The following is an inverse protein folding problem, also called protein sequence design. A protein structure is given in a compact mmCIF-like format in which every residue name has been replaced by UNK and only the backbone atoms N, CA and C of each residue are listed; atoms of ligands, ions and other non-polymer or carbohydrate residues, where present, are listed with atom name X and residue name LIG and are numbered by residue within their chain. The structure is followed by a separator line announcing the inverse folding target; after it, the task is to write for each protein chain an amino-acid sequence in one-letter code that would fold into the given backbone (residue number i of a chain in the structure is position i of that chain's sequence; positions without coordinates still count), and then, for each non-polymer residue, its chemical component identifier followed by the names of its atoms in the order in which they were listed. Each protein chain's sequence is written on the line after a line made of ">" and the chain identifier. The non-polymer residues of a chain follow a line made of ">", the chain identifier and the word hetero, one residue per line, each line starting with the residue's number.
data_IF_254256105802
#
_entry.id   IF_254256105802
#
_cell.length_a   1.000
_cell.length_b   1.000
_cell.length_c   1.000
_cell.angle_alpha   90.00
_cell.angle_beta   90.00
_cell.angle_gamma   90.00
#
_symmetry.space_group_name_H-M   'P 1'
#
loop_
_entity.id
_entity.type
_entity.pdbx_description
1 polymer ?
#
# COMPACT_ATOMS: atom_id res chain seq x y z
N UNK A 1 -25.55 9.78 -3.99
CA UNK A 1 -24.58 10.46 -2.89
C UNK A 1 -23.97 11.56 -4.11
N UNK A 2 -23.48 12.63 -3.20
CA UNK A 2 -22.85 13.68 -4.02
C UNK A 2 -21.11 13.59 -3.61
N UNK A 3 -20.66 14.07 -4.47
CA UNK A 3 -19.27 13.44 -4.39
C UNK A 3 -18.46 15.02 -3.76
N UNK A 4 -18.12 14.54 -2.61
CA UNK A 4 -17.30 15.90 -1.84
C UNK A 4 -16.50 16.36 -2.71
N UNK A 5 -15.84 17.84 -2.48
CA UNK A 5 -15.00 18.35 -2.90
C UNK A 5 -13.56 18.02 -2.45
N UNK A 6 -13.29 17.56 -1.73
CA UNK A 6 -12.22 16.95 -1.39
C UNK A 6 -11.84 15.89 -2.19
N UNK A 7 -12.91 15.01 -2.98
CA UNK A 7 -12.74 13.77 -3.31
C UNK A 7 -12.65 14.17 -4.54
N UNK A 8 -12.90 15.25 -5.20
CA UNK A 8 -13.24 16.01 -6.32
C UNK A 8 -11.55 16.33 -6.73
N UNK A 9 -10.97 17.43 -5.45
CA UNK A 9 -9.52 18.09 -5.41
C UNK A 9 -8.44 17.19 -5.54
N UNK A 10 -8.82 16.08 -4.55
CA UNK A 10 -7.78 14.48 -4.90
C UNK A 10 -7.82 14.00 -5.93
N UNK A 11 -8.79 13.63 -6.56
CA UNK A 11 -9.04 12.72 -8.06
C UNK A 11 -7.91 14.03 -9.04
N UNK A 12 -8.43 15.10 -8.72
CA UNK A 12 -7.54 16.29 -9.92
C UNK A 12 -6.43 15.97 -9.99
N UNK A 13 -5.81 16.05 -8.45
CA UNK A 13 -4.23 16.03 -7.98
C UNK A 13 -3.34 14.64 -8.28
N UNK A 14 -4.31 13.73 -8.59
CA UNK A 14 -3.89 12.24 -8.91
C UNK A 14 -3.72 12.48 -10.36
N UNK A 15 -4.77 12.59 -10.70
CA UNK A 15 -4.42 12.87 -12.64
C UNK A 15 -3.28 13.33 -13.34
N UNK A 16 -2.97 15.10 -12.41
CA UNK A 16 -1.75 15.43 -12.37
C UNK A 16 -0.30 14.99 -12.49
N UNK A 17 -0.27 14.24 -10.85
CA UNK A 17 0.91 13.47 -10.62
C UNK A 17 1.10 12.47 -12.03
N UNK A 18 -0.41 12.03 -11.95
CA UNK A 18 0.14 10.74 -13.34
C UNK A 18 0.53 11.49 -14.44
N UNK A 19 0.29 12.41 -14.91
CA UNK A 19 0.19 13.27 -16.26
C UNK A 19 1.96 13.33 -16.32
N UNK A 20 2.24 14.26 -14.87
CA UNK A 20 4.15 14.43 -14.95
C UNK A 20 4.70 13.39 -14.43
N UNK A 21 4.35 12.28 -13.98
CA UNK A 21 5.34 11.58 -13.87
C UNK A 21 5.58 10.57 -14.82
N UNK A 22 4.10 10.52 -15.84
CA UNK A 22 4.24 9.08 -17.18
C UNK A 22 5.40 9.74 -18.22
N UNK A 23 5.94 10.49 -18.37
CA UNK A 23 6.51 11.39 -18.88
C UNK A 23 8.07 10.65 -18.78
N UNK A 24 8.44 10.19 -17.60
CA UNK A 24 9.52 10.25 -16.92
C UNK A 24 9.39 8.65 -16.36
N UNK A 25 8.90 7.94 -16.29
CA UNK A 25 8.60 6.66 -15.56
C UNK A 25 7.46 6.02 -15.81
N UNK A 26 7.15 4.67 -16.00
CA UNK A 26 6.42 4.06 -15.66
C UNK A 26 5.31 4.32 -14.47
N UNK A 27 4.15 4.72 -14.91
CA UNK A 27 3.15 5.06 -13.75
C UNK A 27 2.38 3.76 -13.88
N UNK A 28 1.75 3.20 -12.28
CA UNK A 28 0.91 2.06 -11.89
C UNK A 28 0.09 2.93 -11.19
N UNK A 29 -1.55 2.88 -10.75
CA UNK A 29 -2.47 3.12 -10.42
C UNK A 29 -3.00 1.46 -9.79
N UNK A 30 -2.94 1.52 -8.88
CA UNK A 30 -3.71 0.48 -7.49
C UNK A 30 -4.77 1.14 -7.05
N UNK A 31 -6.07 0.16 -7.08
CA UNK A 31 -6.84 0.16 -6.36
C UNK A 31 -6.85 -0.44 -5.34
N UNK A 32 -7.33 0.01 -3.95
CA UNK A 32 -7.61 -0.08 -2.57
C UNK A 32 -8.19 -1.90 -2.55
N UNK A 33 -8.79 -2.24 -3.33
CA UNK A 33 -9.19 -3.38 -3.35
C UNK A 33 -8.21 -4.37 -3.55
N UNK A 34 -7.30 -4.15 -4.57
CA UNK A 34 -6.42 -5.08 -4.80
C UNK A 34 -4.99 -5.11 -3.78
N UNK A 35 -4.85 -4.27 -3.20
CA UNK A 35 -3.88 -4.32 -2.12
C UNK A 35 -4.75 -5.07 -1.01
N UNK A 36 -5.68 -4.87 -0.70
CA UNK A 36 -6.52 -6.44 0.20
C UNK A 36 -6.64 -7.38 -0.17
N UNK A 37 -6.91 -7.41 -1.32
CA UNK A 37 -6.93 -8.93 -2.04
C UNK A 37 -5.17 -9.44 -1.82
N UNK A 38 -4.35 -8.60 -2.32
CA UNK A 38 -3.21 -9.29 -2.24
C UNK A 38 -2.58 -9.68 -1.03
N UNK A 39 -2.86 -8.46 -0.09
CA UNK A 39 -2.03 -8.99 1.77
C UNK A 39 -3.02 -9.47 2.41
N UNK A 40 -4.21 -9.63 2.23
CA UNK A 40 -5.33 -9.94 3.49
C UNK A 40 -5.81 -11.61 2.69
N UNK A 41 -5.95 -11.40 1.39
CA UNK A 41 -6.62 -12.62 0.62
C UNK A 41 -8.29 -12.31 0.75
N UNK A 42 -8.46 -10.98 1.08
CA UNK A 42 -9.95 -10.75 1.07
C UNK A 42 -10.32 -8.96 1.09
N UNK A 43 -10.96 -9.02 -0.02
CA UNK A 43 -11.59 -7.89 -0.53
C UNK A 43 -12.33 -6.81 0.19
N UNK A 44 -12.73 -7.65 1.63
CA UNK A 44 -13.65 -6.59 2.63
C UNK A 44 -12.47 -6.38 3.55
N UNK A 45 -11.04 -6.75 3.55
CA UNK A 45 -10.08 -6.15 4.65
C UNK A 45 -10.48 -4.74 4.93
N UNK A 46 -10.40 -4.44 6.38
CA UNK A 46 -9.90 -2.87 6.98
C UNK A 46 -8.77 -2.72 7.27
N UNK A 47 -7.70 -1.59 7.61
CA UNK A 47 -6.36 -1.12 7.76
C UNK A 47 -6.06 -1.79 8.93
N UNK A 48 -6.75 -2.04 9.76
CA UNK A 48 -6.51 -2.98 11.28
C UNK A 48 -5.72 -4.40 10.61
N UNK A 49 -5.99 -5.16 9.49
CA UNK A 49 -6.37 -6.00 9.27
C UNK A 49 -5.18 -6.85 8.26
N UNK A 50 -4.83 -5.21 7.52
CA UNK A 50 -3.59 -5.52 6.43
C UNK A 50 -2.59 -4.73 7.65
N UNK A 51 -3.01 -4.11 8.49
CA UNK A 51 -1.52 -3.84 9.43
C UNK A 51 -0.83 -5.94 9.91
N UNK A 52 -2.23 -6.22 10.70
CA UNK A 52 -1.92 -7.65 11.37
C UNK A 52 -1.44 -8.31 10.34
N UNK A 53 -1.95 -8.66 8.79
CA UNK A 53 -0.76 -9.26 7.89
C UNK A 53 0.49 -9.16 7.66
N UNK A 54 0.97 -7.39 8.10
CA UNK A 54 2.04 -7.33 7.46
C UNK A 54 3.03 -7.23 8.54
N UNK A 55 2.35 -7.26 9.98
CA UNK A 55 3.17 -7.71 11.49
C UNK A 55 3.73 -9.24 11.27
N UNK A 56 2.48 -10.30 11.07
CA UNK A 56 2.77 -11.24 10.99
C UNK A 56 3.54 -11.64 10.10
N UNK A 57 4.12 -11.06 8.71
CA UNK A 57 4.43 -11.68 8.02
C UNK A 57 6.26 -10.94 8.08
N UNK A 58 6.72 -9.99 8.54
CA UNK A 58 7.50 -8.89 8.80
C UNK A 58 8.39 -8.69 9.59
N UNK A 59 7.28 -9.05 10.73
CA UNK A 59 8.30 -8.49 12.34
C UNK A 59 9.02 -9.73 12.72
N UNK A 60 9.93 -9.24 13.60
CA UNK A 60 11.25 -9.80 14.06
C UNK A 60 10.96 -10.78 15.41
N UNK A 61 10.26 -9.68 16.29
CA UNK A 61 10.10 -10.04 17.32
C UNK A 61 8.95 -9.31 18.18
N UNK A 62 8.16 -8.41 17.91
CA UNK A 62 7.60 -7.88 18.38
C UNK A 62 6.13 -7.82 17.12
N UNK A 63 5.49 -8.81 17.66
CA UNK A 63 4.53 -9.88 16.79
C UNK A 63 2.84 -8.94 17.17
N UNK A 64 3.28 -8.06 18.21
CA UNK A 64 1.43 -7.38 18.40
C UNK A 64 1.94 -6.08 17.47
N UNK A 65 2.76 -5.46 17.76
CA UNK A 65 2.71 -4.14 17.34
C UNK A 65 3.56 -3.75 16.10
N UNK A 66 4.34 -4.72 15.92
CA UNK A 66 5.71 -4.47 14.78
C UNK A 66 6.56 -4.00 15.18
N UNK A 67 6.29 -3.00 16.07
CA UNK A 67 7.55 -1.80 15.92
C UNK A 67 8.97 -2.00 17.01
N UNK A 68 8.29 -2.74 18.27
CA UNK A 68 9.63 -2.69 19.24
C UNK A 68 9.37 -1.95 19.97
N UNK A 69 10.97 -1.53 20.47
CA UNK A 69 10.99 -0.05 21.64
C UNK A 69 11.86 0.60 20.84
N UNK A 70 11.95 1.53 21.79
CA UNK A 70 13.18 2.52 21.19
C UNK A 70 14.75 1.87 21.65
N UNK A 71 14.97 1.04 22.71
CA UNK A 71 15.84 0.39 23.07
C UNK A 71 16.06 -0.79 21.76
N UNK A 72 15.40 -1.13 21.38
CA UNK A 72 14.60 -3.05 20.47
C UNK A 72 14.05 -2.92 19.99
N UNK A 73 14.02 -1.62 18.49
CA UNK A 73 12.99 -1.83 17.36
C UNK A 73 12.90 -2.85 16.59
N UNK A 74 11.93 -2.99 16.34
CA UNK A 74 11.60 -3.76 15.47
C UNK A 74 11.13 -3.15 13.55
N UNK A 75 11.01 -4.04 12.84
CA UNK A 75 11.28 -3.55 11.62
C UNK A 75 9.62 -2.44 11.00
N UNK A 76 8.83 -1.99 12.13
CA UNK A 76 8.00 -1.32 11.63
C UNK A 76 8.13 -0.17 12.84
N UNK A 77 9.24 -0.08 13.12
CA UNK A 77 9.59 1.09 14.27
C UNK A 77 9.19 2.45 13.42
N UNK A 78 8.71 3.32 14.62
CA UNK A 78 8.45 4.13 13.81
C UNK A 78 7.57 4.61 12.63
N UNK A 79 6.79 3.51 12.20
CA UNK A 79 5.25 4.10 11.50
C UNK A 79 3.83 4.61 12.07
N UNK A 80 3.73 4.98 11.11
CA UNK A 80 2.61 6.02 11.42
C UNK A 80 1.30 5.64 10.37
N UNK A 81 0.43 6.30 10.18
CA UNK A 81 -0.49 5.62 9.34
C UNK A 81 -0.29 5.87 8.23
N UNK A 82 -0.18 7.11 7.90
CA UNK A 82 0.53 6.91 6.36
C UNK A 82 1.41 6.18 5.95
N UNK A 83 2.37 6.23 6.52
CA UNK A 83 3.51 5.11 6.35
C UNK A 83 2.85 3.49 6.13
N UNK A 84 2.41 3.02 6.82
CA UNK A 84 1.51 2.02 6.74
C UNK A 84 1.22 1.88 5.53
N UNK A 85 -0.17 2.66 4.99
CA UNK A 85 -0.39 3.08 3.67
C UNK A 85 0.43 2.77 2.62
N UNK A 86 1.23 3.71 2.89
CA UNK A 86 2.49 3.91 1.65
C UNK A 86 2.98 2.42 1.61
N UNK A 87 3.41 1.87 2.45
CA UNK A 87 4.26 0.60 2.77
C UNK A 87 3.36 -0.44 2.12
N UNK A 88 2.21 -0.77 2.64
CA UNK A 88 1.28 -1.89 1.98
C UNK A 88 0.99 -1.40 0.37
N UNK A 89 0.88 -0.39 0.19
CA UNK A 89 0.51 -0.24 -1.33
C UNK A 89 2.27 -0.40 -2.28
N UNK A 90 3.48 -0.04 -1.61
CA UNK A 90 4.20 -0.18 -2.39
C UNK A 90 4.80 -1.88 -2.24
N UNK A 91 4.55 -2.75 -1.53
CA UNK A 91 4.69 -3.84 -1.68
C UNK A 91 3.93 -5.07 -2.39
N UNK A 92 2.70 -3.95 -2.41
CA UNK A 92 1.37 -4.86 -3.50
C UNK A 92 2.04 -4.62 -4.81
N UNK A 93 2.23 -3.38 -5.10
CA UNK A 93 3.11 -2.90 -6.84
C UNK A 93 3.91 -3.90 -6.52
N UNK A 94 5.04 -4.30 -5.81
CA UNK A 94 6.72 -5.21 -6.01
C UNK A 94 6.20 -5.96 -5.91
N UNK A 95 5.44 -7.32 -5.22
CA UNK A 95 5.00 -8.62 -5.61
C UNK A 95 4.18 -8.79 -6.50
N UNK A 96 3.27 -7.74 -6.82
CA UNK A 96 2.91 -8.21 -8.53
C UNK A 96 3.55 -7.69 -9.89
N UNK A 97 4.78 -7.36 -9.56
CA UNK A 97 5.24 -6.88 -10.80
C UNK A 97 5.46 -8.07 -12.07
N UNK A 98 5.24 -9.42 -11.24
CA UNK A 98 5.98 -10.39 -12.39
C UNK A 98 4.60 -10.80 -13.00
N UNK A 99 3.71 -10.45 -12.68
CA UNK A 99 2.46 -10.71 -12.87
C UNK A 99 1.89 -9.88 -14.01
N UNK A 100 2.55 -8.49 -13.60
CA UNK A 100 2.16 -7.58 -15.06
C UNK A 100 2.75 -7.74 -15.94
N UNK A 101 4.12 -8.03 -15.60
CA UNK A 101 5.04 -8.42 -16.65
C UNK A 101 4.80 -9.49 -17.73
N UNK A 102 3.90 -10.86 -16.90
CA UNK A 102 3.44 -11.74 -17.94
C UNK A 102 2.71 -11.58 -18.54
N UNK A 103 1.72 -10.70 -17.96
CA UNK A 103 0.64 -10.05 -19.13
C UNK A 103 0.86 -9.45 -20.21
N UNK A 104 1.91 -8.12 -20.36
CA UNK A 104 2.78 -7.53 -21.50
C UNK A 104 3.64 -7.70 -22.59
N UNK A 105 3.70 -9.14 -22.27
CA UNK A 105 4.70 -9.62 -22.71
C UNK A 105 3.70 -11.05 -24.35
N UNK A 106 2.76 -10.78 -23.87
CA UNK A 106 1.50 -11.57 -24.82
C UNK A 106 0.86 -10.44 -25.58
#
# INVERSE_FOLDING_TARGET
>A
MSVGRDVFDTTVWIGRFYQALSDQCPVRMLCRIEEKKHICHDSRANDTAIRRALIDRFAAHDLKNGKGTKKKPDFFYGFKADVWAAYALGLTAIENRENDYKFSTT
#
